data_IF_541866069123
#
_entry.id   IF_541866069123
#
_cell.length_a   1.000
_cell.length_b   1.000
_cell.length_c   1.000
_cell.angle_alpha   90.00
_cell.angle_beta   90.00
_cell.angle_gamma   90.00
#
_symmetry.space_group_name_H-M   'P 1'
#
loop_
_entity.id
_entity.type
_entity.pdbx_description
1 polymer ?
#
# COMPACT_ATOMS: atom_id res chain seq x y z
N UNK A 1 15.05 -15.31 -15.46
CA UNK A 1 14.93 -16.43 -15.88
C UNK A 1 15.08 -16.62 -17.57
N UNK A 2 16.01 -16.82 -18.47
CA UNK A 2 15.91 -16.62 -19.75
C UNK A 2 15.38 -18.08 -20.41
N UNK A 3 14.41 -17.83 -21.00
CA UNK A 3 13.52 -18.70 -21.54
C UNK A 3 13.25 -18.31 -23.09
N UNK A 4 14.03 -19.10 -23.98
CA UNK A 4 13.95 -19.44 -25.40
C UNK A 4 12.95 -19.79 -26.03
N UNK A 5 11.89 -18.91 -26.15
CA UNK A 5 10.83 -19.50 -27.11
C UNK A 5 10.58 -19.16 -28.83
N UNK A 6 10.18 -19.73 -29.50
CA UNK A 6 9.63 -19.23 -30.98
C UNK A 6 8.34 -18.43 -30.73
N UNK A 7 7.83 -16.74 -30.77
CA UNK A 7 6.62 -16.43 -30.36
C UNK A 7 5.68 -16.53 -31.26
N UNK A 8 4.64 -16.55 -30.11
CA UNK A 8 3.44 -16.81 -30.85
C UNK A 8 2.75 -18.16 -31.68
N UNK A 9 3.37 -19.34 -30.97
CA UNK A 9 2.48 -20.33 -30.96
C UNK A 9 2.39 -20.79 -29.89
N UNK A 10 1.07 -21.16 -29.49
CA UNK A 10 0.06 -21.40 -28.56
C UNK A 10 1.00 -22.34 -27.47
N UNK A 11 1.64 -23.69 -28.39
CA UNK A 11 1.86 -25.08 -28.10
C UNK A 11 3.51 -24.10 -26.70
N UNK A 12 4.40 -23.45 -27.85
CA UNK A 12 5.64 -22.88 -27.35
C UNK A 12 6.00 -21.79 -26.20
N UNK A 13 4.33 -21.28 -26.30
CA UNK A 13 4.44 -20.13 -25.00
C UNK A 13 3.65 -20.91 -23.71
N UNK A 14 2.86 -22.20 -23.91
CA UNK A 14 2.81 -23.15 -22.65
C UNK A 14 4.14 -23.47 -22.03
N UNK A 15 4.76 -24.02 -23.25
CA UNK A 15 6.10 -24.76 -22.70
C UNK A 15 7.38 -23.94 -22.17
N UNK A 16 7.15 -22.55 -22.60
CA UNK A 16 7.73 -21.38 -21.75
C UNK A 16 7.56 -20.76 -20.12
N UNK A 17 5.83 -20.63 -20.42
CA UNK A 17 5.21 -20.64 -19.17
C UNK A 17 5.66 -21.76 -18.30
N UNK A 18 6.09 -23.22 -18.46
CA UNK A 18 5.95 -23.70 -17.81
C UNK A 18 7.32 -24.23 -17.18
N UNK A 19 8.46 -23.64 -18.32
CA UNK A 19 9.33 -23.67 -18.01
C UNK A 19 10.01 -22.42 -16.58
N UNK A 20 9.07 -21.66 -16.93
CA UNK A 20 9.13 -20.59 -16.03
C UNK A 20 8.35 -20.42 -14.82
N UNK A 21 7.79 -21.53 -14.29
CA UNK A 21 7.03 -21.66 -13.39
C UNK A 21 7.89 -23.37 -12.49
N UNK A 22 8.39 -23.89 -13.16
CA UNK A 22 9.68 -24.78 -12.82
C UNK A 22 10.86 -24.11 -12.30
N UNK A 23 11.52 -23.15 -12.54
CA UNK A 23 12.27 -22.42 -12.40
C UNK A 23 11.84 -21.39 -11.29
N UNK A 24 10.63 -20.99 -11.05
CA UNK A 24 10.18 -20.28 -9.75
C UNK A 24 10.11 -20.99 -8.91
N UNK A 25 9.38 -22.21 -8.74
CA UNK A 25 9.42 -23.09 -7.83
C UNK A 25 11.10 -23.77 -7.37
N UNK A 26 11.91 -24.27 -8.08
CA UNK A 26 13.05 -24.36 -7.90
C UNK A 26 13.81 -23.24 -6.74
N UNK A 27 13.49 -22.19 -7.24
CA UNK A 27 13.91 -20.96 -6.51
C UNK A 27 13.03 -20.87 -5.05
N UNK A 28 12.48 -21.09 -4.59
CA UNK A 28 11.13 -21.16 -3.93
C UNK A 28 11.80 -22.33 -2.92
N UNK A 29 11.73 -23.48 -3.84
CA UNK A 29 12.09 -24.63 -2.93
C UNK A 29 14.07 -24.58 -1.73
N UNK A 30 14.75 -24.17 -3.29
CA UNK A 30 15.92 -23.85 -2.50
C UNK A 30 16.21 -22.64 -2.10
N UNK A 31 15.63 -21.19 -1.69
CA UNK A 31 15.10 -20.36 -0.62
C UNK A 31 14.28 -20.51 0.79
N UNK A 32 13.46 -21.65 0.43
CA UNK A 32 11.91 -21.38 1.28
C UNK A 32 11.96 -22.45 2.00
N UNK A 33 12.47 -23.61 1.18
CA UNK A 33 12.18 -24.90 1.48
C UNK A 33 10.85 -25.35 0.80
N UNK A 34 10.23 -24.36 -0.09
CA UNK A 34 8.87 -24.67 -1.08
C UNK A 34 8.21 -23.61 -0.80
N UNK A 35 6.90 -23.70 -1.50
CA UNK A 35 5.82 -23.01 -2.04
C UNK A 35 5.36 -21.43 -0.40
N UNK A 36 5.14 -23.12 0.62
CA UNK A 36 4.67 -22.85 1.80
C UNK A 36 5.91 -21.74 2.66
N UNK A 37 6.75 -22.10 2.50
CA UNK A 37 8.13 -21.31 3.13
C UNK A 37 8.10 -20.00 2.62
N UNK A 38 7.97 -19.83 1.26
CA UNK A 38 7.86 -18.84 0.33
C UNK A 38 6.60 -17.93 1.35
N UNK A 39 5.50 -18.34 1.06
CA UNK A 39 4.23 -17.66 1.64
C UNK A 39 4.25 -17.00 2.81
N UNK A 40 4.80 -18.03 3.61
CA UNK A 40 5.14 -17.79 5.41
C UNK A 40 6.15 -16.69 5.29
N UNK A 41 6.90 -16.49 4.70
CA UNK A 41 7.77 -15.13 4.71
C UNK A 41 7.54 -13.88 3.98
N UNK A 42 6.69 -14.15 3.32
CA UNK A 42 5.97 -13.17 2.47
C UNK A 42 4.48 -12.83 3.21
N UNK A 43 4.11 -13.02 3.93
CA UNK A 43 2.93 -13.02 5.05
C UNK A 43 3.58 -12.46 6.41
N UNK A 44 4.55 -12.59 6.89
CA UNK A 44 5.06 -12.53 7.86
C UNK A 44 5.59 -10.48 7.79
N UNK A 45 5.68 -9.87 6.46
CA UNK A 45 5.96 -8.72 6.24
C UNK A 45 4.63 -7.97 6.34
N UNK A 46 3.52 -8.26 6.85
CA UNK A 46 2.41 -6.99 6.61
C UNK A 46 2.42 -6.13 7.28
N UNK A 47 3.15 -4.35 6.79
CA UNK A 47 3.36 -3.56 6.98
C UNK A 47 2.15 -2.80 8.08
N UNK A 48 2.61 -2.94 8.90
CA UNK A 48 1.98 -1.97 10.03
C UNK A 48 1.79 -0.37 10.49
N UNK A 49 1.31 0.60 10.55
CA UNK A 49 1.30 1.48 10.45
C UNK A 49 1.74 1.83 11.82
N UNK A 50 2.09 1.29 13.35
CA UNK A 50 2.64 1.27 14.14
C UNK A 50 4.22 1.23 14.26
N UNK A 51 4.52 0.43 13.02
CA UNK A 51 6.47 0.03 12.75
C UNK A 51 6.87 1.16 11.53
N UNK A 52 6.39 2.01 11.83
CA UNK A 52 6.65 3.57 11.24
C UNK A 52 6.98 4.55 11.97
N UNK A 53 8.24 4.78 12.65
CA UNK A 53 8.82 5.66 12.98
C UNK A 53 9.56 6.71 12.39
N UNK A 54 9.21 8.42 13.04
CA UNK A 54 9.98 9.14 12.71
C UNK A 54 11.85 8.91 12.19
N UNK A 55 12.42 9.49 10.97
CA UNK A 55 13.71 9.44 11.03
C UNK A 55 14.55 10.72 11.49
N UNK A 56 13.78 11.82 12.16
CA UNK A 56 13.96 13.00 12.13
C UNK A 56 13.08 13.20 13.53
N UNK A 57 13.80 14.12 14.35
CA UNK A 57 13.18 14.53 15.57
C UNK A 57 12.90 16.11 15.45
N UNK A 58 13.23 16.81 14.38
CA UNK A 58 12.89 18.65 14.25
C UNK A 58 11.71 18.28 12.94
N UNK A 59 10.13 18.84 13.68
CA UNK A 59 9.37 18.92 13.29
C UNK A 59 8.82 20.78 12.79
N UNK A 60 8.26 20.90 11.38
CA UNK A 60 7.64 21.94 11.27
C UNK A 60 6.12 21.24 12.14
N UNK A 61 5.75 22.55 12.73
CA UNK A 61 4.93 22.58 13.46
C UNK A 61 3.58 23.15 13.18
N UNK A 62 3.87 23.88 11.59
CA UNK A 62 3.24 24.71 11.09
C UNK A 62 2.45 24.05 10.28
N UNK A 63 2.85 22.61 10.09
CA UNK A 63 2.99 21.59 8.55
C UNK A 63 1.10 20.94 9.31
N UNK A 64 0.56 21.03 8.13
CA UNK A 64 -1.10 20.34 8.02
C UNK A 64 -1.13 19.56 8.10
N UNK A 65 0.15 18.47 8.02
CA UNK A 65 0.30 17.15 8.50
C UNK A 65 0.57 16.84 10.30
N UNK A 66 0.81 17.93 10.73
CA UNK A 66 2.07 17.55 12.08
C UNK A 66 0.79 17.08 13.06
N UNK A 67 0.99 16.66 13.97
CA UNK A 67 -0.14 15.85 14.64
C UNK A 67 -1.14 15.01 14.19
N UNK A 68 -1.40 15.24 12.89
CA UNK A 68 -2.62 14.31 12.24
C UNK A 68 -3.02 13.37 12.24
N UNK A 69 -3.77 12.37 12.41
CA UNK A 69 -4.06 10.96 12.26
C UNK A 69 -4.27 10.51 10.34
N UNK A 70 -3.11 10.04 9.76
CA UNK A 70 -3.55 9.96 8.45
C UNK A 70 -3.68 8.35 8.42
N UNK A 71 -4.55 8.10 7.65
CA UNK A 71 -5.20 6.58 6.55
C UNK A 71 -4.97 6.03 5.51
N UNK A 72 -3.90 4.86 5.05
CA UNK A 72 -4.13 4.98 3.69
C UNK A 72 -5.26 3.52 3.38
N UNK A 73 -5.63 4.10 2.14
CA UNK A 73 -6.65 2.98 1.20
C UNK A 73 -6.33 2.72 -0.46
N UNK A 74 -6.44 1.84 -0.67
CA UNK A 74 -5.94 2.03 -2.18
C UNK A 74 -4.49 1.28 -2.10
N UNK A 75 -4.13 1.43 -3.50
CA UNK A 75 -2.57 1.05 -4.33
C UNK A 75 -2.14 2.79 -4.85
N UNK A 76 -1.17 3.31 -3.60
CA UNK A 76 -0.72 4.40 -4.69
C UNK A 76 0.45 4.13 -5.83
N UNK A 77 0.22 4.94 -6.76
CA UNK A 77 0.58 4.90 -8.06
C UNK A 77 2.03 5.36 -8.10
N UNK A 78 2.34 6.49 -7.39
CA UNK A 78 3.82 7.25 -7.40
C UNK A 78 5.08 6.82 -6.54
N UNK A 79 4.13 6.27 -5.38
CA UNK A 79 5.34 5.84 -4.53
C UNK A 79 4.66 4.58 -3.51
N UNK A 80 5.52 3.70 -2.97
CA UNK A 80 4.85 2.73 -2.15
C UNK A 80 4.14 3.03 -0.86
N UNK A 81 3.66 2.19 -0.09
CA UNK A 81 2.51 2.71 0.72
C UNK A 81 3.58 3.14 1.85
N UNK A 82 5.02 2.20 2.38
CA UNK A 82 5.60 2.34 3.21
C UNK A 82 6.55 3.61 3.51
N UNK A 83 6.73 4.17 2.27
CA UNK A 83 7.56 5.26 1.95
C UNK A 83 6.23 6.28 2.01
N UNK A 84 4.86 6.59 1.52
CA UNK A 84 4.14 7.63 1.96
C UNK A 84 3.82 7.83 3.45
N UNK A 85 3.91 6.48 4.43
CA UNK A 85 3.66 6.42 6.17
C UNK A 85 4.94 6.97 6.76
N UNK A 86 6.33 7.13 5.85
CA UNK A 86 7.48 7.57 6.26
C UNK A 86 7.53 8.95 6.22
N UNK A 87 7.00 9.36 5.36
CA UNK A 87 6.47 11.10 4.71
C UNK A 87 6.42 11.44 5.48
N UNK A 88 4.79 10.90 6.00
CA UNK A 88 3.70 11.52 7.05
C UNK A 88 4.18 11.47 8.03
N UNK A 89 5.08 10.68 9.10
CA UNK A 89 5.62 10.12 10.09
C UNK A 89 6.93 11.41 10.68
N UNK A 90 7.84 11.64 9.44
CA UNK A 90 8.87 12.65 9.15
C UNK A 90 8.27 13.80 9.08
N UNK A 91 6.80 14.56 8.61
CA UNK A 91 6.11 15.45 9.14
C UNK A 91 6.00 15.85 10.29
N UNK A 92 5.82 14.81 11.22
CA UNK A 92 5.11 14.78 12.49
C UNK A 92 4.05 14.51 12.85
N UNK A 93 3.64 13.85 11.52
CA UNK A 93 1.94 12.93 11.51
C UNK A 93 2.23 12.02 12.52
N UNK A 94 0.88 11.24 12.06
CA UNK A 94 1.15 9.94 12.43
C UNK A 94 -0.06 9.15 11.31
N UNK A 95 0.74 7.67 11.74
CA UNK A 95 -0.53 6.74 10.45
C UNK A 95 -1.27 5.85 10.97
N UNK A 96 -2.40 5.61 10.75
CA UNK A 96 -3.11 4.06 11.04
C UNK A 96 -3.63 3.13 10.16
N UNK A 97 -3.49 1.87 10.74
CA UNK A 97 -4.03 0.94 9.95
C UNK A 97 -5.45 0.78 9.92
N UNK A 98 -6.52 1.44 10.48
CA UNK A 98 -7.53 1.67 10.20
C UNK A 98 -8.28 2.76 10.31
N UNK A 99 -9.37 3.36 9.81
CA UNK A 99 -10.37 4.54 10.14
C UNK A 99 -11.13 4.64 11.62
N UNK A 100 -10.84 5.67 12.11
CA UNK A 100 -11.45 5.80 13.64
C UNK A 100 -12.03 7.06 13.66
N UNK A 101 -12.45 7.20 14.87
CA UNK A 101 -13.25 8.43 15.13
C UNK A 101 -11.79 9.51 15.27
N UNK A 102 -10.84 9.30 15.53
CA UNK A 102 -9.86 10.43 15.59
C UNK A 102 -9.11 10.33 14.47
N UNK A 103 -9.11 9.69 13.26
CA UNK A 103 -8.46 9.88 11.51
C UNK A 103 -8.72 11.34 11.25
N UNK A 104 -7.89 11.87 10.54
CA UNK A 104 -8.62 13.57 10.29
C UNK A 104 -7.91 13.35 8.42
N UNK A 105 -7.14 12.61 7.97
CA UNK A 105 -7.31 12.38 6.67
C UNK A 105 -7.30 10.93 6.45
N UNK A 106 -8.10 10.26 5.03
CA UNK A 106 -8.10 9.36 4.84
C UNK A 106 -7.42 9.74 3.17
N UNK A 107 -6.37 9.18 2.82
CA UNK A 107 -5.89 9.34 1.46
C UNK A 107 -6.06 8.12 0.99
N UNK A 108 -6.77 8.32 -0.70
CA UNK A 108 -7.36 7.29 -1.47
C UNK A 108 -5.95 7.10 -2.77
N UNK A 109 -5.65 6.22 -2.84
CA UNK A 109 -4.93 5.51 -3.90
C UNK A 109 -5.90 4.78 -4.68
N UNK A 110 -5.40 4.69 -5.90
CA UNK A 110 -6.16 3.75 -6.88
C UNK A 110 -6.84 1.48 -6.26
N UNK A 111 -7.76 2.27 -6.89
CA UNK A 111 -8.75 0.32 -6.18
C UNK A 111 -9.24 -0.51 -7.53
N UNK A 112 -8.87 0.20 -8.65
CA UNK A 112 -9.07 -1.16 -9.74
C UNK A 112 -8.63 -1.67 -9.74
N UNK A 113 -7.09 -1.97 -9.46
CA UNK A 113 -7.39 -3.78 -9.40
C UNK A 113 -7.18 -4.43 -7.61
N UNK A 114 -8.13 -3.87 -7.15
CA UNK A 114 -8.68 -4.43 -5.65
C UNK A 114 -10.11 -5.40 -6.36
N UNK A 115 -9.81 -7.02 -6.24
CA UNK A 115 -11.26 -7.99 -6.24
C UNK A 115 -12.03 -7.59 -5.27
N UNK A 116 -11.98 -7.65 -4.44
CA UNK A 116 -12.50 -7.12 -3.20
C UNK A 116 -13.35 -5.93 -2.84
N UNK A 117 -13.12 -5.09 -3.91
CA UNK A 117 -14.28 -3.56 -4.13
C UNK A 117 -15.10 -4.20 -4.96
N UNK A 118 -16.20 -4.55 -5.16
CA UNK A 118 -17.33 -4.15 -5.84
C UNK A 118 -18.01 -2.73 -6.53
N UNK A 119 -18.26 -2.06 -5.42
CA UNK A 119 -18.73 -0.91 -5.32
C UNK A 119 -17.63 0.57 -5.90
N UNK A 120 -16.54 0.32 -6.14
CA UNK A 120 -15.51 1.08 -6.44
C UNK A 120 -14.81 1.98 -5.03
N UNK A 121 -15.65 1.58 -4.03
CA UNK A 121 -15.01 2.24 -2.82
C UNK A 121 -14.64 1.06 -1.75
N UNK A 122 -13.11 1.54 -0.98
CA UNK A 122 -12.89 0.31 -0.01
C UNK A 122 -13.57 0.26 1.55
N UNK A 123 -13.67 -0.60 2.14
CA UNK A 123 -14.37 -0.76 3.55
C UNK A 123 -13.73 0.44 4.14
N UNK A 124 -12.71 0.80 4.27
CA UNK A 124 -11.95 2.13 4.46
C UNK A 124 -12.59 3.82 4.46
N UNK A 125 -12.84 4.03 3.45
CA UNK A 125 -13.75 4.85 2.50
C UNK A 125 -15.41 4.81 3.12
N UNK A 126 -15.47 3.73 3.16
CA UNK A 126 -16.87 3.62 3.37
C UNK A 126 -17.40 4.32 4.91
N UNK A 127 -16.21 3.35 5.84
CA UNK A 127 -16.20 4.08 7.07
C UNK A 127 -16.27 5.10 7.51
N UNK A 128 -14.85 6.03 6.55
CA UNK A 128 -14.84 7.28 6.93
C UNK A 128 -15.73 8.09 6.54
N UNK A 129 -16.47 7.96 5.38
CA UNK A 129 -18.25 8.39 4.72
C UNK A 129 -18.85 8.34 5.90
N UNK A 130 -19.26 7.51 6.14
CA UNK A 130 -19.74 7.09 7.29
C UNK A 130 -19.84 8.18 8.63
N UNK A 131 -18.30 8.03 9.19
CA UNK A 131 -17.71 8.66 10.85
C UNK A 131 -18.21 10.18 9.82
N UNK A 132 -17.96 10.80 8.67
CA UNK A 132 -18.04 12.32 8.56
C UNK A 132 -19.65 12.32 8.73
N UNK A 133 -20.41 11.63 8.29
CA UNK A 133 -22.36 11.96 8.49
C UNK A 133 -22.44 11.87 9.75
N UNK A 134 -21.51 11.60 11.16
CA UNK A 134 -21.55 11.18 12.40
C UNK A 134 -20.77 12.69 13.04
N UNK A 135 -20.73 13.88 12.28
CA UNK A 135 -19.86 15.00 12.44
C UNK A 135 -18.58 14.83 12.57
N UNK A 136 -17.92 13.59 12.31
CA UNK A 136 -16.51 13.74 12.40
C UNK A 136 -15.43 14.45 11.72
N UNK A 137 -14.66 15.10 11.98
CA UNK A 137 -13.75 15.94 11.34
C UNK A 137 -12.66 15.53 10.34
N UNK A 138 -13.31 14.17 9.26
CA UNK A 138 -11.72 13.56 8.53
C UNK A 138 -12.07 13.95 6.54
N UNK A 139 -11.32 14.32 6.62
CA UNK A 139 -11.07 14.65 5.05
C UNK A 139 -10.67 13.40 4.53
N UNK A 140 -11.39 13.54 3.77
CA UNK A 140 -11.20 12.25 2.40
C UNK A 140 -9.83 12.94 0.74
N UNK A 141 -8.58 12.47 1.31
CA UNK A 141 -7.72 13.14 -0.19
C UNK A 141 -7.78 12.18 -0.87
N UNK A 142 -7.62 12.22 -2.18
CA UNK A 142 -6.77 11.89 -3.31
C UNK A 142 -5.80 11.64 -3.19
N UNK A 143 -4.91 10.66 -3.65
CA UNK A 143 -2.96 10.59 -3.87
C UNK A 143 -2.68 11.91 -4.92
N UNK A 144 -3.20 12.66 -5.42
CA UNK A 144 -2.23 13.57 -6.16
C UNK A 144 -2.32 14.77 -4.90
N UNK A 145 -3.26 15.18 -3.89
CA UNK A 145 -3.72 16.37 -3.24
C UNK A 145 -2.55 15.80 -2.34
N UNK A 146 -2.23 14.24 -1.62
CA UNK A 146 -1.42 14.18 -0.35
C UNK A 146 0.21 14.32 -1.11
N UNK A 147 0.47 14.29 -2.29
CA UNK A 147 1.74 14.38 -2.70
C UNK A 147 2.04 15.81 -2.92
N UNK A 148 1.02 16.74 -3.30
CA UNK A 148 0.78 18.16 -3.03
C UNK A 148 1.42 19.06 -1.51
N UNK A 149 0.65 18.02 -0.32
CA UNK A 149 0.81 18.16 0.87
C UNK A 149 2.45 18.14 1.06
N UNK A 150 3.04 16.60 0.91
CA UNK A 150 4.19 16.25 1.23
C UNK A 150 5.59 16.60 0.09
N UNK A 151 5.18 16.91 -0.81
CA UNK A 151 6.13 17.13 -1.99
C UNK A 151 6.80 19.05 -2.38
N UNK A 152 5.52 19.81 -2.42
CA UNK A 152 5.46 21.29 -2.49
C UNK A 152 5.87 21.93 -0.86
N UNK A 153 6.96 21.84 -0.62
CA UNK A 153 7.05 22.84 0.06
C UNK A 153 8.61 23.75 -0.09
#
# INVERSE_FOLDING_TARGET
YKVSSPAHRSYADCEACNACYQALLSDAVSQYGGFDGFKASYSSHQLHAKDITATTDNFDISHPLYGKLCVFTGTLEKMQRKDAMQLVVNLGGQCGDNVTAKTNYLILGNNDFCSLIKDGKSNKQKKAESLILKGKDIQILSENVFYDLVLNQ
#
